data_IF_473166560091
#
_entry.id   IF_473166560091
#
_cell.length_a   1.000
_cell.length_b   1.000
_cell.length_c   1.000
_cell.angle_alpha   90.00
_cell.angle_beta   90.00
_cell.angle_gamma   90.00
#
_symmetry.space_group_name_H-M   'P 1'
#
loop_
_entity.id
_entity.type
_entity.pdbx_description
1 polymer ?
#
# COMPACT_ATOMS: atom_id res chain seq x y z
N UNK A 1 9.55 -7.23 21.57
CA UNK A 1 8.39 -6.74 20.41
C UNK A 1 7.70 -8.11 19.98
N UNK A 2 6.77 -8.39 19.98
CA UNK A 2 6.31 -9.64 19.45
C UNK A 2 6.23 -9.96 18.00
N UNK A 3 6.33 -8.72 17.45
CA UNK A 3 6.36 -8.06 15.27
C UNK A 3 7.68 -8.44 15.00
N UNK A 4 8.94 -8.10 16.70
CA UNK A 4 9.94 -7.70 15.67
C UNK A 4 10.68 -9.28 15.27
N UNK A 5 10.41 -10.35 16.12
CA UNK A 5 11.23 -11.31 15.04
C UNK A 5 10.58 -12.19 13.66
N UNK A 6 9.46 -11.96 13.62
CA UNK A 6 8.89 -12.38 12.46
C UNK A 6 9.14 -11.38 11.24
N UNK A 7 9.47 -10.16 11.58
CA UNK A 7 10.11 -8.89 10.42
C UNK A 7 11.57 -9.46 10.01
N UNK A 8 12.37 -9.68 11.41
CA UNK A 8 13.79 -10.01 11.10
C UNK A 8 13.91 -11.29 9.97
N UNK A 9 13.22 -12.35 10.04
CA UNK A 9 12.87 -13.25 9.29
C UNK A 9 12.28 -13.69 8.63
N UNK A 10 11.59 -12.42 7.99
CA UNK A 10 10.96 -12.76 6.58
C UNK A 10 11.20 -11.22 5.93
N UNK A 11 11.25 -10.45 6.17
CA UNK A 11 11.74 -9.46 5.88
C UNK A 11 12.72 -9.09 4.65
N UNK A 12 12.73 -8.87 3.03
CA UNK A 12 13.77 -8.94 2.28
C UNK A 12 15.12 -8.37 2.85
N UNK A 13 16.16 -9.04 2.46
CA UNK A 13 17.06 -8.69 2.89
C UNK A 13 17.70 -6.98 2.49
N UNK A 14 17.33 -7.09 0.94
CA UNK A 14 17.60 -5.43 0.42
C UNK A 14 16.63 -4.95 0.79
N UNK A 15 15.33 -4.45 1.51
CA UNK A 15 14.79 -3.31 2.01
C UNK A 15 15.66 -2.26 1.94
N UNK A 16 15.27 -1.06 1.96
CA UNK A 16 15.98 -0.06 2.53
C UNK A 16 16.01 -0.18 3.85
N UNK A 17 16.51 1.04 4.67
CA UNK A 17 16.45 0.82 5.58
C UNK A 17 15.77 -0.02 6.81
N UNK A 18 16.05 -1.34 6.61
CA UNK A 18 15.85 -2.56 7.51
C UNK A 18 15.69 -2.41 8.63
N UNK A 19 16.76 -1.67 9.55
CA UNK A 19 16.89 -1.86 10.69
C UNK A 19 15.66 -0.76 11.52
N UNK A 20 15.29 0.23 10.77
CA UNK A 20 13.81 0.85 11.35
C UNK A 20 12.88 0.68 10.79
N UNK A 21 12.64 -0.49 9.80
CA UNK A 21 11.24 -1.01 9.55
C UNK A 21 10.76 -2.01 10.51
N UNK A 22 12.18 -3.04 10.79
CA UNK A 22 11.79 -3.51 12.34
C UNK A 22 11.34 -3.11 13.03
N UNK A 23 11.65 -1.71 13.82
CA UNK A 23 11.62 -1.12 15.23
C UNK A 23 10.47 -0.58 14.46
N UNK A 24 9.94 0.57 13.73
CA UNK A 24 8.74 0.83 13.49
C UNK A 24 7.86 0.17 13.11
N UNK A 25 7.71 -0.91 12.02
CA UNK A 25 6.77 -1.87 11.83
C UNK A 25 6.13 -2.48 13.03
N UNK A 26 7.43 -2.95 13.51
CA UNK A 26 6.29 -3.75 14.74
C UNK A 26 5.81 -2.83 15.92
N UNK A 27 6.15 -1.49 15.77
CA UNK A 27 5.17 -0.43 16.78
C UNK A 27 3.98 -0.52 16.25
N UNK A 28 4.04 -0.09 14.83
CA UNK A 28 2.62 -0.03 14.14
C UNK A 28 1.88 -1.08 14.13
N UNK A 29 2.15 -2.22 13.97
CA UNK A 29 1.68 -3.58 14.44
C UNK A 29 0.79 -3.77 15.75
N UNK A 30 2.23 -3.64 16.84
CA UNK A 30 1.32 -3.33 17.87
C UNK A 30 0.03 -1.57 18.14
N UNK A 31 0.50 -0.73 17.71
CA UNK A 31 -0.84 0.09 17.83
C UNK A 31 -1.95 -0.62 16.87
N UNK A 32 -1.55 -1.14 15.89
CA UNK A 32 -3.01 -1.76 14.99
C UNK A 32 -3.90 -2.61 16.35
N UNK A 33 -2.78 -3.68 16.77
CA UNK A 33 -3.48 -4.81 18.14
C UNK A 33 -4.50 -3.79 18.91
N UNK A 34 -3.26 -2.69 19.65
CA UNK A 34 -4.11 -2.17 20.66
C UNK A 34 -5.27 -1.33 20.62
N UNK A 35 -5.33 -0.67 19.01
CA UNK A 35 -6.80 -0.23 18.58
C UNK A 35 -7.71 -1.30 18.23
N UNK A 36 -7.21 -2.37 18.35
CA UNK A 36 -8.48 -3.17 17.62
C UNK A 36 -9.36 -3.51 18.54
N UNK A 37 -8.86 -3.35 19.80
CA UNK A 37 -9.59 -3.45 21.27
C UNK A 37 -11.00 -2.80 20.74
N UNK A 38 -10.63 -1.25 20.63
CA UNK A 38 -11.95 -0.33 20.28
C UNK A 38 -12.41 -0.07 18.83
N UNK A 39 -12.36 -0.79 17.99
CA UNK A 39 -12.34 -0.77 16.98
C UNK A 39 -11.71 -1.76 15.44
N UNK A 40 -11.69 -2.66 15.17
CA UNK A 40 -11.68 -3.66 13.69
C UNK A 40 -11.01 -2.17 12.88
N UNK A 41 -9.78 -2.43 12.90
CA UNK A 41 -8.92 -2.05 11.57
C UNK A 41 -8.81 -3.54 10.78
N UNK A 42 -8.14 -4.48 11.21
CA UNK A 42 -7.89 -5.58 10.37
C UNK A 42 -7.94 -6.51 11.49
N UNK A 43 -8.57 -8.13 10.61
CA UNK A 43 -8.52 -9.22 11.48
C UNK A 43 -7.45 -9.90 11.21
N UNK A 44 -6.02 -9.51 10.85
CA UNK A 44 -4.91 -10.48 10.64
C UNK A 44 -4.19 -9.59 12.19
N UNK A 45 -4.19 -10.43 13.27
CA UNK A 45 -3.49 -9.96 14.11
C UNK A 45 -2.45 -10.95 14.50
N UNK A 46 -2.13 -12.12 14.29
CA UNK A 46 -1.49 -13.13 14.07
C UNK A 46 0.71 -12.58 14.29
N UNK A 47 0.91 -12.58 14.45
CA UNK A 47 2.41 -11.92 14.78
C UNK A 47 3.23 -12.33 13.48
N UNK A 48 3.18 -13.71 13.13
CA UNK A 48 3.70 -14.61 11.57
C UNK A 48 3.00 -13.85 10.59
N UNK A 49 1.55 -13.87 10.61
CA UNK A 49 0.64 -13.50 9.27
C UNK A 49 0.61 -11.97 9.06
N UNK A 50 0.76 -11.05 10.28
CA UNK A 50 0.75 -9.45 10.38
C UNK A 50 1.73 -9.07 9.84
N UNK A 51 3.03 -9.60 10.30
CA UNK A 51 4.32 -9.28 9.78
C UNK A 51 4.52 -9.95 8.09
N UNK A 52 4.13 -10.76 7.73
CA UNK A 52 4.39 -11.28 6.18
C UNK A 52 3.27 -10.74 5.47
N UNK A 53 1.87 -10.72 5.99
CA UNK A 53 0.85 -10.33 4.96
C UNK A 53 0.74 -8.44 4.75
N UNK A 54 0.72 -7.65 6.03
CA UNK A 54 0.88 -6.24 6.33
C UNK A 54 1.99 -5.72 5.50
N UNK A 55 3.45 -6.12 6.17
CA UNK A 55 4.41 -5.41 5.95
C UNK A 55 5.40 -5.96 5.06
N UNK A 56 5.61 -7.34 5.28
CA UNK A 56 6.61 -7.83 4.22
C UNK A 56 5.73 -7.91 2.53
N UNK A 57 4.51 -8.03 2.27
CA UNK A 57 3.52 -7.60 1.16
C UNK A 57 3.52 -6.55 0.58
N UNK A 58 3.76 -5.23 1.97
CA UNK A 58 3.85 -4.30 1.30
C UNK A 58 5.02 -4.18 1.10
N UNK A 59 6.62 -4.25 1.36
CA UNK A 59 7.77 -3.75 0.94
C UNK A 59 8.29 -4.54 -0.07
N UNK A 60 7.78 -6.12 -0.62
CA UNK A 60 8.06 -6.68 -1.76
C UNK A 60 8.34 -5.95 -3.08
N UNK A 61 7.46 -5.21 -3.24
CA UNK A 61 7.83 -4.14 -4.46
C UNK A 61 8.29 -2.88 -4.26
N UNK A 62 8.93 -2.86 -3.09
CA UNK A 62 9.71 -1.53 -2.90
C UNK A 62 9.92 -0.67 -3.40
N UNK A 63 11.05 -1.39 -4.77
CA UNK A 63 12.08 -0.46 -5.70
C UNK A 63 11.27 0.15 -6.93
N UNK A 64 10.02 -0.02 -7.10
CA UNK A 64 8.82 0.37 -8.05
C UNK A 64 8.72 1.83 -7.32
N UNK A 65 8.60 2.13 -6.03
CA UNK A 65 8.57 3.40 -5.62
C UNK A 65 9.65 4.54 -5.07
N UNK A 66 10.62 3.53 -5.44
CA UNK A 66 11.77 4.41 -4.67
C UNK A 66 12.48 5.70 -5.32
N UNK A 67 12.66 5.64 -6.65
CA UNK A 67 12.46 7.20 -7.51
C UNK A 67 11.62 7.62 -7.88
N UNK A 68 10.21 7.66 -6.74
CA UNK A 68 9.19 8.54 -6.97
C UNK A 68 9.22 10.25 -5.83
N UNK A 69 8.76 11.04 -6.16
CA UNK A 69 8.77 12.14 -5.10
C UNK A 69 7.84 12.18 -4.03
N UNK A 70 6.56 11.85 -4.51
CA UNK A 70 5.21 11.86 -3.66
C UNK A 70 4.68 10.44 -4.82
N UNK A 71 4.26 9.88 -3.42
CA UNK A 71 3.34 8.26 -3.74
C UNK A 71 2.16 8.16 -2.78
N UNK A 72 0.87 8.43 -3.20
CA UNK A 72 -0.28 8.66 -2.82
C UNK A 72 -0.75 7.30 -2.46
N UNK A 73 -1.05 6.72 -1.46
CA UNK A 73 -2.01 5.32 -0.78
C UNK A 73 -3.44 5.59 -1.29
N UNK A 74 -4.06 4.75 -2.08
CA UNK A 74 -5.66 5.27 -2.00
C UNK A 74 -6.28 4.32 -1.27
N UNK A 75 -7.24 4.87 0.06
CA UNK A 75 -7.52 3.95 0.95
C UNK A 75 -6.80 3.37 1.57
N UNK A 76 -5.85 3.65 2.66
CA UNK A 76 -5.08 3.54 2.88
C UNK A 76 -4.85 2.57 4.77
N UNK A 77 -6.63 2.09 5.04
CA UNK A 77 -6.79 1.36 6.11
C UNK A 77 -6.09 1.63 7.08
N UNK A 78 -5.26 0.57 7.61
CA UNK A 78 -4.64 0.64 8.78
C UNK A 78 -3.22 1.02 8.49
N UNK A 79 -2.90 1.82 7.68
CA UNK A 79 -2.09 2.03 6.78
C UNK A 79 -0.64 1.37 5.97
N UNK A 80 -1.70 0.64 4.78
CA UNK A 80 -1.32 -0.19 4.08
C UNK A 80 -1.36 -0.44 3.05
N UNK A 81 -0.44 -0.56 1.63
CA UNK A 81 1.23 -0.23 1.67
C UNK A 81 1.89 0.86 2.20
N UNK A 82 1.47 2.20 2.53
CA UNK A 82 2.14 3.40 2.65
C UNK A 82 2.57 3.59 4.06
N UNK A 83 2.44 3.09 5.07
CA UNK A 83 3.13 3.52 5.99
C UNK A 83 4.89 2.43 6.36
N UNK A 84 4.85 0.75 5.43
CA UNK A 84 5.93 0.70 5.70
C UNK A 84 6.80 0.93 4.53
N UNK A 85 6.39 1.35 3.22
CA UNK A 85 7.06 1.86 1.96
C UNK A 85 7.48 3.28 2.77
N UNK A 86 6.96 4.03 3.54
CA UNK A 86 7.78 5.67 4.23
C UNK A 86 8.22 5.29 5.29
N UNK A 87 8.29 4.00 6.38
CA UNK A 87 9.77 4.10 6.75
C UNK A 87 11.01 3.81 5.71
N UNK A 88 10.99 2.57 5.00
CA UNK A 88 11.39 2.02 4.21
C UNK A 88 12.48 3.41 3.02
N UNK A 89 11.66 4.24 3.24
CA UNK A 89 12.29 5.09 1.72
C UNK A 89 11.86 6.66 2.31
N UNK A 90 12.62 7.34 3.04
CA UNK A 90 12.31 8.37 3.86
C UNK A 90 12.16 9.59 3.44
N UNK A 91 12.93 9.84 1.46
CA UNK A 91 13.32 10.78 1.29
C UNK A 91 11.99 11.07 -0.11
N UNK A 92 11.35 9.55 0.53
CA UNK A 92 9.97 9.86 -0.63
C UNK A 92 8.64 10.40 0.03
N UNK A 93 7.83 11.64 -0.03
CA UNK A 93 6.60 11.63 0.46
C UNK A 93 5.61 10.77 0.41
N UNK A 94 4.62 10.64 1.19
CA UNK A 94 3.44 10.00 1.34
C UNK A 94 2.52 10.34 1.60
N UNK A 95 1.58 10.33 0.91
CA UNK A 95 0.25 10.97 1.11
C UNK A 95 -0.92 9.74 1.61
N UNK A 96 -1.27 9.68 2.55
CA UNK A 96 -2.22 8.68 3.18
C UNK A 96 -3.64 9.28 3.06
N UNK A 97 -4.66 8.13 2.12
CA UNK A 97 -5.92 8.72 2.09
C UNK A 97 -6.83 7.98 2.39
N UNK A 98 -7.68 8.06 3.51
CA UNK A 98 -8.47 7.54 4.69
C UNK A 98 -9.80 7.94 4.42
N UNK A 99 -11.24 7.59 4.09
CA UNK A 99 -11.88 7.95 4.32
C UNK A 99 -12.71 7.84 4.87
N UNK A 100 -12.40 7.26 5.80
CA UNK A 100 -13.35 6.70 7.32
C UNK A 100 -12.40 7.61 8.60
N UNK A 101 -12.87 8.65 8.97
CA UNK A 101 -12.58 9.17 10.13
C UNK A 101 -11.85 8.28 10.66
N UNK A 102 -12.29 7.52 11.60
CA UNK A 102 -11.79 6.41 12.89
C UNK A 102 -10.52 6.63 12.21
N UNK A 103 -10.42 5.54 11.04
CA UNK A 103 -9.50 5.39 10.69
C UNK A 103 -7.96 6.24 10.06
N UNK A 104 -8.38 7.48 9.35
CA UNK A 104 -7.96 8.50 9.51
C UNK A 104 -7.21 8.81 10.71
N UNK A 105 -7.49 9.36 11.56
CA UNK A 105 -6.92 9.45 13.14
C UNK A 105 -5.90 8.59 13.53
N UNK A 106 -6.38 7.25 13.18
CA UNK A 106 -5.77 6.16 13.81
C UNK A 106 -4.36 6.07 13.26
N UNK A 107 -4.38 6.68 11.63
CA UNK A 107 -3.33 7.08 11.15
C UNK A 107 -2.30 7.95 10.84
N UNK A 108 -3.07 9.51 11.80
CA UNK A 108 -2.47 10.51 12.42
C UNK A 108 -1.36 10.14 13.38
N UNK A 109 -2.37 9.62 14.27
CA UNK A 109 -1.62 9.07 15.67
C UNK A 109 0.12 8.23 15.63
N UNK A 110 -0.25 7.30 14.50
CA UNK A 110 0.21 5.77 14.34
C UNK A 110 1.47 7.18 13.58
N UNK A 111 1.55 7.92 12.61
CA UNK A 111 2.44 8.76 11.97
C UNK A 111 3.57 9.85 12.79
N UNK A 112 2.51 10.19 13.89
CA UNK A 112 3.42 10.69 14.90
C UNK A 112 4.16 10.03 16.08
N UNK A 113 3.26 8.88 15.99
CA UNK A 113 3.91 7.89 17.24
C UNK A 113 5.22 7.41 16.75
N UNK A 114 5.64 7.24 15.30
CA UNK A 114 6.35 6.27 14.44
C UNK A 114 7.74 7.85 14.38
N UNK A 115 6.81 9.04 14.19
CA UNK A 115 7.83 10.06 13.88
C UNK A 115 8.08 10.15 12.69
N UNK A 116 7.45 10.17 11.75
CA UNK A 116 7.28 10.15 10.26
C UNK A 116 7.26 11.33 10.03
N UNK A 117 7.99 11.36 9.67
CA UNK A 117 8.26 13.24 8.86
C UNK A 117 7.97 13.23 7.34
N UNK A 118 7.80 12.25 6.29
CA UNK A 118 7.49 12.00 5.08
C UNK A 118 6.41 11.63 4.76
N UNK A 119 5.17 11.66 5.75
CA UNK A 119 3.63 11.27 5.82
C UNK A 119 2.88 12.32 6.12
N UNK A 120 1.88 12.79 4.92
CA UNK A 120 0.50 13.30 5.80
C UNK A 120 -0.58 12.87 5.52
N UNK A 121 -1.68 12.64 5.70
CA UNK A 121 -2.82 11.98 6.17
C UNK A 121 -3.83 12.88 6.07
N UNK A 122 -4.72 12.53 4.78
CA UNK A 122 -5.97 13.16 4.78
C UNK A 122 -7.17 12.04 4.94
N UNK A 123 -8.00 12.63 5.83
CA UNK A 123 -9.53 12.26 5.49
C UNK A 123 -10.39 12.56 4.77
N UNK A 124 -9.97 12.03 3.81
CA UNK A 124 -10.99 12.27 1.89
C UNK A 124 -10.77 11.21 1.64
N UNK A 125 -12.11 10.93 0.47
CA UNK A 125 -12.08 9.64 -0.50
C UNK A 125 -10.87 10.15 -2.08
N UNK A 126 -10.15 9.13 -2.29
CA UNK A 126 -8.97 9.33 -3.05
C UNK A 126 -9.55 9.73 -4.09
N UNK A 127 -10.82 9.60 -4.78
CA UNK A 127 -11.27 10.26 -6.04
C UNK A 127 -11.67 11.94 -5.87
N UNK A 128 -11.96 12.15 -4.64
CA UNK A 128 -11.51 13.52 -4.47
C UNK A 128 -10.43 14.53 -4.06
N UNK A 129 -9.69 13.70 -3.86
CA UNK A 129 -8.27 14.13 -3.56
C UNK A 129 -7.55 14.13 -4.90
N UNK A 130 -7.72 13.46 -5.58
CA UNK A 130 -7.42 13.03 -7.18
C UNK A 130 -7.65 14.35 -8.27
N UNK A 131 -9.19 15.00 -8.02
CA UNK A 131 -10.05 16.35 -8.88
C UNK A 131 -8.74 17.09 -8.40
N UNK A 132 -8.24 17.90 -7.29
CA UNK A 132 -7.70 18.78 -6.84
C UNK A 132 -6.05 18.74 -6.65
N UNK A 133 -5.10 17.48 -6.09
CA UNK A 133 -4.02 17.28 -6.35
C UNK A 133 -3.42 16.31 -6.88
N UNK A 134 -2.11 15.87 -6.77
CA UNK A 134 -1.11 14.79 -8.02
C UNK A 134 -0.31 14.23 -6.77
N UNK A 135 -0.23 12.72 -7.37
CA UNK A 135 1.38 11.92 -6.97
C UNK A 135 2.10 11.36 -8.07
N UNK A 136 2.62 11.36 -8.00
CA UNK A 136 3.75 10.34 -9.02
C UNK A 136 3.04 9.25 -9.39
N UNK A 137 3.31 8.43 -7.76
CA UNK A 137 2.58 7.13 -8.34
C UNK A 137 1.86 6.86 -6.96
N UNK A 138 0.54 6.23 -7.36
CA UNK A 138 -0.62 6.46 -6.55
C UNK A 138 -0.61 4.69 -6.27
N UNK A 139 -0.94 4.20 -5.18
CA UNK A 139 -0.98 2.89 -4.75
C UNK A 139 -2.19 2.46 -4.06
N UNK A 140 -2.38 1.22 -4.03
CA UNK A 140 -3.65 1.01 -3.22
C UNK A 140 -3.71 -0.78 -3.49
N UNK A 141 -4.10 -1.68 -1.81
CA UNK A 141 -4.21 -2.59 -2.07
C UNK A 141 -5.17 -3.17 -1.48
N UNK A 142 -6.09 -4.11 -1.55
CA UNK A 142 -7.20 -5.01 -1.25
C UNK A 142 -8.41 -3.96 -1.93
N UNK A 143 -7.93 -4.15 -3.52
CA UNK A 143 -8.97 -2.92 -4.15
C UNK A 143 -9.90 -3.82 -4.78
N UNK A 144 -11.05 -3.36 -5.43
CA UNK A 144 -11.95 -3.92 -6.54
C UNK A 144 -11.29 -4.82 -7.23
N UNK A 145 -12.02 -5.35 -7.74
CA UNK A 145 -11.57 -6.26 -9.47
C UNK A 145 -11.51 -5.15 -10.73
N UNK A 146 -10.14 -5.54 -11.08
CA UNK A 146 -9.90 -4.17 -12.48
C UNK A 146 -10.91 -3.17 -13.05
N UNK A 147 -12.01 -4.14 -13.81
CA UNK A 147 -13.34 -3.77 -14.03
C UNK A 147 -13.93 -2.14 -13.17
N UNK A 148 -13.87 -2.73 -11.96
CA UNK A 148 -14.46 -1.56 -10.92
C UNK A 148 -13.06 -0.77 -10.95
N UNK A 149 -11.67 -0.94 -10.38
CA UNK A 149 -10.93 -0.20 -10.07
C UNK A 149 -10.71 0.92 -11.32
N UNK A 150 -10.50 0.38 -12.12
CA UNK A 150 -10.05 1.58 -13.56
C UNK A 150 -10.79 2.90 -13.42
N UNK A 151 -12.35 2.92 -13.31
CA UNK A 151 -12.57 3.81 -13.17
C UNK A 151 -12.13 5.08 -11.53
N UNK A 152 -11.99 4.35 -11.10
CA UNK A 152 -11.60 5.53 -9.49
C UNK A 152 -10.21 5.70 -9.93
N UNK A 153 -9.22 5.03 -10.92
CA UNK A 153 -7.87 5.60 -10.60
C UNK A 153 -7.58 6.69 -12.06
N UNK A 154 -8.73 7.09 -12.83
CA UNK A 154 -8.62 7.63 -14.22
C UNK A 154 -8.32 8.99 -13.78
N UNK A 155 -9.28 9.72 -12.70
CA UNK A 155 -8.80 11.12 -12.38
C UNK A 155 -7.10 11.03 -12.50
N UNK A 156 -6.81 10.68 -11.68
CA UNK A 156 -4.94 10.33 -11.05
C UNK A 156 -4.11 9.90 -12.53
N UNK A 157 -4.59 8.86 -13.62
CA UNK A 157 -4.32 8.74 -14.81
C UNK A 157 -4.36 9.62 -15.52
N UNK A 158 -5.20 10.89 -15.80
CA UNK A 158 -5.48 12.16 -16.46
C UNK A 158 -4.29 12.90 -16.38
N UNK A 159 -4.05 12.79 -14.93
CA UNK A 159 -2.91 13.89 -14.33
C UNK A 159 -1.06 13.52 -14.99
N UNK A 160 -1.39 12.27 -15.39
CA UNK A 160 -0.26 11.49 -15.21
C UNK A 160 0.45 10.65 -14.48
N UNK A 161 0.09 10.48 -13.18
CA UNK A 161 0.52 9.56 -12.02
C UNK A 161 0.45 7.91 -12.55
N UNK A 162 1.30 7.10 -12.28
CA UNK A 162 1.15 5.39 -12.35
C UNK A 162 0.76 5.80 -11.12
N UNK A 163 -0.06 3.97 -11.70
CA UNK A 163 -0.86 3.95 -10.25
C UNK A 163 -0.97 2.25 -10.67
N UNK A 164 -0.22 1.68 -8.85
CA UNK A 164 0.71 0.33 -8.74
C UNK A 164 -0.46 0.09 -7.58
N UNK A 165 -1.02 -1.45 -8.41
CA UNK A 165 -2.28 -2.37 -7.67
C UNK A 165 -1.35 -3.17 -7.07
N UNK A 166 -1.95 -3.14 -6.12
CA UNK A 166 -1.35 -5.15 -5.35
C UNK A 166 -2.55 -6.12 -5.75
N UNK A 167 -1.91 -6.73 -6.25
CA UNK A 167 -3.48 -7.89 -6.65
C UNK A 167 -2.97 -9.20 -6.61
N UNK A 168 -3.80 -9.87 -6.70
CA UNK A 168 -3.87 -11.72 -5.83
C UNK A 168 -3.17 -12.23 -7.39
N UNK A 169 -2.90 -13.71 -7.21
CA UNK A 169 -2.95 -14.77 -8.16
C UNK A 169 -3.63 -14.79 -9.23
N UNK A 170 -5.30 -14.27 -9.52
CA UNK A 170 -6.34 -14.02 -10.19
C UNK A 170 -5.84 -12.89 -11.76
N UNK A 171 -4.89 -12.41 -11.13
CA UNK A 171 -4.53 -11.12 -12.26
C UNK A 171 -5.03 -11.08 -13.80
N UNK A 172 -4.69 -12.56 -14.50
CA UNK A 172 -4.93 -12.41 -15.75
C UNK A 172 -6.52 -12.69 -15.88
N UNK A 173 -7.06 -13.47 -15.32
CA UNK A 173 -8.72 -13.11 -15.38
C UNK A 173 -9.37 -12.15 -14.88
N UNK A 174 -9.10 -11.35 -14.12
CA UNK A 174 -9.03 -10.04 -14.18
C UNK A 174 -8.58 -9.18 -15.10
N UNK A 175 -7.57 -9.41 -15.45
CA UNK A 175 -7.24 -8.50 -16.91
C UNK A 175 -8.59 -9.04 -18.30
N UNK A 176 -8.41 -10.08 -18.37
CA UNK A 176 -9.39 -10.20 -19.16
C UNK A 176 -11.00 -10.13 -19.00
N UNK A 177 -11.29 -9.80 -18.25
CA UNK A 177 -12.82 -9.39 -17.80
C UNK A 177 -12.81 -8.15 -18.12
N UNK A 178 -11.63 -7.06 -18.15
CA UNK A 178 -12.03 -5.84 -18.65
C UNK A 178 -12.11 -5.72 -19.99
N UNK A 179 -13.59 -4.70 -20.17
CA UNK A 179 -14.28 -5.21 -21.54
C UNK A 179 -13.86 -4.17 -22.53
N UNK A 180 -12.82 -2.75 -22.54
CA UNK A 180 -12.31 -2.38 -23.22
C UNK A 180 -10.59 -2.81 -23.84
N UNK A 181 -10.39 -3.36 -24.94
CA UNK A 181 -9.09 -3.67 -25.43
C UNK A 181 -8.25 -2.51 -24.76
N UNK A 182 -8.87 -1.32 -25.46
CA UNK A 182 -8.19 0.19 -25.21
C UNK A 182 -7.60 -0.16 -23.54
N UNK A 183 -8.51 -0.30 -22.59
CA UNK A 183 -7.90 -0.16 -21.57
C UNK A 183 -7.20 -1.61 -20.90
N UNK A 184 -7.01 -2.35 -21.59
CA UNK A 184 -6.60 -3.95 -21.26
C UNK A 184 -5.19 -3.54 -21.67
N UNK A 185 -4.96 -2.58 -22.74
CA UNK A 185 -3.19 -1.84 -23.02
C UNK A 185 -2.83 -1.17 -22.48
N UNK A 186 -3.21 -0.68 -21.15
CA UNK A 186 -3.22 -0.04 -20.01
C UNK A 186 -2.38 -0.43 -19.06
N UNK A 187 -3.01 -1.41 -18.68
CA UNK A 187 -2.53 -2.65 -17.93
C UNK A 187 -1.02 -2.96 -17.71
N UNK A 188 -0.26 -3.17 -16.86
CA UNK A 188 1.19 -4.01 -17.27
C UNK A 188 1.63 -4.72 -15.88
N UNK A 189 1.47 -5.87 -15.78
CA UNK A 189 2.37 -6.95 -14.77
C UNK A 189 3.99 -6.57 -15.25
N UNK A 190 3.99 -5.53 -13.60
CA UNK A 190 5.43 -5.57 -13.33
C UNK A 190 6.14 -6.37 -12.44
N UNK A 191 5.62 -7.46 -11.43
CA UNK A 191 6.23 -8.61 -11.06
C UNK A 191 5.35 -9.02 -10.14
N UNK A 192 5.50 -10.81 -10.02
CA UNK A 192 4.94 -11.40 -9.41
C UNK A 192 5.64 -12.10 -8.38
N UNK A 193 4.79 -12.26 -7.14
CA UNK A 193 5.98 -12.89 -5.63
C UNK A 193 5.04 -13.51 -4.76
N UNK A 194 6.27 -14.74 -4.25
CA UNK A 194 5.30 -15.31 -3.29
C UNK A 194 5.36 -14.91 -2.07
N UNK A 195 4.73 -14.77 -1.13
CA UNK A 195 4.63 -14.50 0.40
C UNK A 195 5.06 -15.57 0.94
N UNK A 196 5.96 -15.40 1.74
CA UNK A 196 6.74 -16.49 3.10
C UNK A 196 5.62 -17.42 3.38
N UNK A 197 6.09 -18.50 3.81
CA UNK A 197 4.98 -19.61 4.58
C UNK A 197 3.85 -19.95 3.92
N UNK A 198 3.77 -19.83 2.73
CA UNK A 198 3.05 -20.02 1.56
C UNK A 198 1.30 -19.51 1.67
N UNK A 199 1.87 -18.16 2.24
CA UNK A 199 0.60 -17.01 2.64
C UNK A 199 0.24 -16.61 1.01
N UNK A 200 0.41 -17.32 -0.31
CA UNK A 200 0.02 -17.06 -1.03
C UNK A 200 0.61 -16.22 -2.14
N UNK A 201 0.59 -16.04 -3.20
CA UNK A 201 1.15 -15.02 -4.40
C UNK A 201 0.49 -13.37 -4.54
N UNK A 202 1.44 -12.69 -4.95
CA UNK A 202 0.49 -11.31 -5.03
C UNK A 202 1.16 -10.81 -6.74
N UNK A 203 0.62 -10.07 -7.36
CA UNK A 203 1.08 -9.61 -8.34
C UNK A 203 0.51 -7.82 -8.33
N UNK A 204 2.14 -7.04 -8.25
CA UNK A 204 2.19 -5.94 -8.55
C UNK A 204 1.73 -5.58 -10.15
N UNK A 205 0.65 -4.71 -10.64
CA UNK A 205 0.02 -4.58 -11.42
C UNK A 205 -0.14 -2.67 -11.48
N UNK A 206 0.73 -2.18 -12.86
CA UNK A 206 0.93 -0.85 -13.43
C UNK A 206 -0.40 -0.48 -14.49
N UNK A 207 -1.15 0.75 -13.66
CA UNK A 207 -1.95 0.82 -14.70
C UNK A 207 -1.42 2.79 -15.12
N UNK A 208 -1.50 2.60 -16.92
CA UNK A 208 -0.89 3.77 -17.30
C UNK A 208 -1.92 4.39 -18.07
N UNK A 209 -2.14 6.00 -18.18
CA UNK A 209 -2.62 6.68 -19.47
C UNK A 209 -2.52 5.69 -20.53
N UNK A 210 -3.96 5.49 -21.28
CA UNK A 210 -3.97 5.36 -22.78
C UNK A 210 -3.29 6.16 -23.47
N UNK A 211 -2.45 5.84 -24.93
CA UNK A 211 -1.53 6.99 -25.47
C UNK A 211 -3.10 7.11 -26.48
#
# INVERSE_FOLDING_TARGET
>A
MVFASPLEQYLPADVPNRPAVIEKASRHLELIVETNHSFNLTRIVDPVEAAIKHVVDSLMPWRHFADAKVVADAGSGPGFPGIPLAIALPDVQFVLLESTQKKARFLESTVQALGLRNVAVFPVRAEDWFKSDRAEIVTARAVAPLVRALPLFRPALKKGSRVLLYKGSNIEQEIAEVPSLRDRKTITVLETYALPQDMGSRTLVQLSSPN
#
